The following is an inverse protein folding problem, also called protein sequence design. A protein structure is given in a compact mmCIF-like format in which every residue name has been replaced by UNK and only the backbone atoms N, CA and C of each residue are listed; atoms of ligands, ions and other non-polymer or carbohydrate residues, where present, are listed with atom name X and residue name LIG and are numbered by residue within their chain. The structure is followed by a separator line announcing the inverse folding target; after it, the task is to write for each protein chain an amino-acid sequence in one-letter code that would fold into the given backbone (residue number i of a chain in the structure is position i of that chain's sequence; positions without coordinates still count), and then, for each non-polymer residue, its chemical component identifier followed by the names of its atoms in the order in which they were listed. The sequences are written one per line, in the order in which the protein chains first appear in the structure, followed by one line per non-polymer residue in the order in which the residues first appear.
data_IF_775985286498
#
_entry.id   IF_775985286498
#
_cell.length_a   1.000
_cell.length_b   1.000
_cell.length_c   1.000
_cell.angle_alpha   90.00
_cell.angle_beta   90.00
_cell.angle_gamma   90.00
#
_symmetry.space_group_name_H-M   'P 1'
#
loop_
_entity.id
_entity.type
_entity.pdbx_description
1 polymer ?
#
# COMPACT_ATOMS: atom_id res chain seq x y z
N UNK A 1 28.02 -5.29 -14.18
CA UNK A 1 27.24 -4.94 -13.61
C UNK A 1 25.84 -5.47 -13.45
N UNK A 2 25.07 -6.02 -13.52
CA UNK A 2 23.73 -6.29 -13.35
C UNK A 2 22.77 -5.81 -12.69
N UNK A 3 22.16 -4.84 -13.40
CA UNK A 3 21.07 -3.68 -12.25
C UNK A 3 20.05 -5.06 -11.94
N UNK A 4 20.03 -4.47 -10.62
CA UNK A 4 19.01 -5.26 -9.98
C UNK A 4 17.80 -4.90 -10.31
N UNK A 5 16.81 -6.07 -10.59
CA UNK A 5 15.23 -5.76 -11.59
C UNK A 5 14.61 -4.81 -10.34
N UNK A 6 15.01 -5.11 -9.09
CA UNK A 6 14.64 -4.45 -8.12
C UNK A 6 14.82 -2.73 -7.94
N UNK A 7 16.01 -2.08 -8.92
CA UNK A 7 16.32 -1.08 -8.40
C UNK A 7 15.92 -0.38 -9.83
N UNK A 8 15.26 -1.30 -10.94
CA UNK A 8 15.16 -0.91 -12.03
C UNK A 8 13.40 -0.52 -11.87
N UNK A 9 12.57 -1.07 -11.28
CA UNK A 9 11.66 -1.10 -10.58
C UNK A 9 11.23 0.07 -9.71
N UNK A 10 11.94 0.09 -8.65
CA UNK A 10 12.14 1.45 -8.04
C UNK A 10 12.37 2.75 -8.92
N UNK A 11 12.99 2.88 -9.93
CA UNK A 11 13.63 4.01 -10.44
C UNK A 11 12.23 4.22 -11.08
N UNK A 12 11.84 3.28 -12.49
CA UNK A 12 10.45 3.43 -12.77
C UNK A 12 9.30 3.98 -11.72
N UNK A 13 9.23 3.84 -10.60
CA UNK A 13 8.33 3.76 -9.74
C UNK A 13 7.86 5.39 -9.89
N UNK A 14 9.75 5.91 -9.45
CA UNK A 14 10.41 7.13 -8.89
C UNK A 14 9.76 8.21 -10.00
N UNK A 15 10.33 7.80 -11.64
CA UNK A 15 10.20 8.12 -12.25
C UNK A 15 8.36 8.65 -12.52
N UNK A 16 7.48 7.87 -12.47
CA UNK A 16 6.25 8.27 -12.86
C UNK A 16 6.04 9.08 -11.35
N UNK A 17 5.88 9.24 -10.54
CA UNK A 17 5.74 9.96 -8.90
C UNK A 17 5.93 11.23 -9.53
N UNK A 18 7.51 11.24 -9.99
CA UNK A 18 7.79 12.70 -10.16
C UNK A 18 7.36 13.44 -11.34
N UNK A 19 6.48 12.44 -11.98
CA UNK A 19 6.19 12.94 -13.61
C UNK A 19 4.88 13.83 -13.21
N UNK A 20 4.29 12.94 -12.31
CA UNK A 20 2.83 13.28 -11.77
C UNK A 20 2.99 14.56 -10.98
N UNK A 21 3.92 14.82 -10.12
CA UNK A 21 4.12 15.78 -9.45
C UNK A 21 4.61 17.22 -10.36
N UNK A 22 5.02 17.15 -11.40
CA UNK A 22 5.22 18.30 -12.27
C UNK A 22 4.07 18.51 -12.71
N UNK A 23 3.34 17.48 -13.41
CA UNK A 23 1.83 17.98 -13.87
C UNK A 23 0.62 18.25 -12.93
N UNK A 24 0.91 18.09 -12.19
CA UNK A 24 0.23 18.86 -10.55
C UNK A 24 0.80 20.50 -10.28
N UNK A 25 1.93 20.30 -10.44
CA UNK A 25 2.97 21.79 -10.08
C UNK A 25 2.20 22.82 -10.67
N UNK A 26 1.85 22.18 -12.21
CA UNK A 26 1.66 22.98 -13.81
C UNK A 26 0.15 22.99 -13.68
N UNK A 27 -0.67 22.67 -12.80
CA UNK A 27 -1.72 22.27 -12.47
C UNK A 27 -2.89 21.45 -13.49
N UNK A 28 -2.49 20.51 -14.19
CA UNK A 28 -3.15 19.72 -15.17
C UNK A 28 -3.55 18.79 -14.76
N UNK A 29 -3.02 18.41 -13.56
CA UNK A 29 -3.94 17.06 -12.62
C UNK A 29 -4.03 17.98 -11.33
N UNK A 30 -5.35 17.65 -11.09
CA UNK A 30 -5.76 18.95 -9.51
C UNK A 30 -7.08 18.09 -9.07
N UNK A 31 -7.29 16.59 -9.72
CA UNK A 31 -8.47 15.47 -9.08
C UNK A 31 -7.86 14.58 -9.38
N UNK A 32 -8.93 13.06 -8.61
CA UNK A 32 -8.44 11.91 -8.77
C UNK A 32 -8.20 11.03 -10.32
N UNK A 33 -9.62 11.47 -10.43
CA UNK A 33 -9.88 11.31 -12.20
C UNK A 33 -8.62 11.50 -13.01
N UNK A 34 -8.02 12.92 -13.25
CA UNK A 34 -7.34 13.45 -13.95
C UNK A 34 -5.91 12.73 -13.32
N UNK A 35 -5.33 12.52 -12.14
CA UNK A 35 -4.15 11.73 -11.65
C UNK A 35 -4.53 10.28 -12.46
N UNK A 36 -5.10 9.40 -12.55
CA UNK A 36 -5.91 8.08 -13.07
C UNK A 36 -5.42 8.21 -14.32
N UNK A 37 -6.06 8.95 -15.50
CA UNK A 37 -5.95 9.63 -16.68
C UNK A 37 -4.63 9.75 -16.83
N UNK A 38 -3.90 10.35 -16.23
CA UNK A 38 -2.46 11.54 -16.52
C UNK A 38 -1.16 10.01 -16.15
N UNK A 39 -1.69 9.11 -15.20
CA UNK A 39 -1.01 8.02 -15.55
C UNK A 39 -1.10 6.36 -16.07
N UNK A 40 -2.16 6.49 -16.64
CA UNK A 40 -2.70 5.73 -17.79
C UNK A 40 -2.06 5.75 -19.07
N UNK A 41 -2.05 7.39 -19.51
CA UNK A 41 -1.23 7.75 -20.22
C UNK A 41 0.11 7.64 -20.29
N UNK A 42 0.71 7.68 -19.48
CA UNK A 42 2.26 8.08 -18.87
C UNK A 42 2.94 7.02 -19.02
N UNK A 43 2.07 5.41 -18.48
CA UNK A 43 2.14 4.42 -18.18
C UNK A 43 2.16 3.54 -19.93
N UNK A 44 1.36 3.77 -20.60
CA UNK A 44 1.14 3.94 -21.84
C UNK A 44 2.01 4.18 -22.87
N UNK A 45 2.41 5.56 -22.73
CA UNK A 45 3.03 6.15 -23.40
C UNK A 45 4.90 5.57 -23.20
N UNK A 46 5.24 5.14 -21.54
CA UNK A 46 6.44 4.42 -20.98
C UNK A 46 6.76 2.99 -21.85
N UNK A 47 5.60 2.78 -22.38
CA UNK A 47 5.66 1.18 -22.39
C UNK A 47 6.04 1.17 -24.45
N UNK A 48 5.06 2.22 -24.91
CA UNK A 48 5.35 2.39 -26.38
C UNK A 48 6.70 2.73 -26.60
N UNK A 49 7.03 3.83 -26.07
CA UNK A 49 8.30 4.34 -26.47
C UNK A 49 9.71 3.75 -25.87
N UNK A 50 9.01 2.40 -24.75
CA UNK A 50 10.62 1.62 -24.95
C UNK A 50 11.64 2.48 -23.33
N UNK A 51 10.73 3.43 -22.61
CA UNK A 51 11.33 3.86 -22.00
C UNK A 51 12.17 3.42 -20.67
N UNK A 52 11.78 2.03 -20.50
CA UNK A 52 12.61 1.33 -19.52
C UNK A 52 12.68 0.21 -20.00
N UNK A 53 14.26 -0.33 -19.49
CA UNK A 53 14.51 -1.76 -20.01
C UNK A 53 13.42 -3.25 -19.79
N UNK A 54 13.97 -4.22 -20.80
CA UNK A 54 13.02 -5.20 -20.94
C UNK A 54 12.02 -5.88 -20.03
N UNK A 55 13.08 -6.49 -18.94
CA UNK A 55 12.73 -7.13 -17.48
C UNK A 55 11.86 -6.99 -16.81
N UNK A 56 11.45 -5.06 -16.76
CA UNK A 56 10.04 -4.44 -16.23
C UNK A 56 9.26 -4.46 -17.24
N UNK A 57 9.16 -4.61 -18.38
CA UNK A 57 8.04 -4.55 -19.11
C UNK A 57 6.89 -5.08 -19.30
N UNK A 58 7.02 -6.52 -18.54
CA UNK A 58 5.58 -7.04 -18.04
C UNK A 58 4.99 -6.78 -16.92
N UNK A 59 5.79 -5.58 -15.73
CA UNK A 59 4.97 -4.71 -14.91
C UNK A 59 4.53 -4.00 -15.23
N UNK A 60 4.46 -3.00 -15.99
CA UNK A 60 4.33 -1.82 -16.43
C UNK A 60 3.16 -2.14 -17.71
N UNK A 61 2.99 -3.44 -18.50
CA UNK A 61 1.71 -4.17 -18.73
C UNK A 61 0.79 -4.41 -17.59
N UNK A 62 1.51 -5.17 -16.60
CA UNK A 62 0.38 -5.08 -15.61
C UNK A 62 -0.75 -3.94 -15.22
N UNK A 63 0.50 -2.80 -15.10
CA UNK A 63 -0.08 -1.93 -14.05
C UNK A 63 -1.15 -1.22 -15.31
N UNK A 64 -0.98 -1.15 -16.48
CA UNK A 64 -1.97 -0.75 -17.52
C UNK A 64 -3.36 -1.67 -17.67
N UNK A 65 -2.85 -2.71 -17.47
CA UNK A 65 -4.08 -3.90 -18.01
C UNK A 65 -4.97 -3.63 -15.90
N UNK A 66 -4.24 -3.71 -15.34
CA UNK A 66 -5.19 -3.16 -13.98
C UNK A 66 -5.76 -2.03 -13.95
N UNK A 67 -5.34 -0.80 -14.49
CA UNK A 67 -5.92 0.22 -14.96
C UNK A 67 -6.90 0.54 -15.98
N UNK A 68 -6.53 -0.50 -17.11
CA UNK A 68 -7.77 -0.15 -17.51
C UNK A 68 -9.24 -0.86 -17.04
N UNK A 69 -9.30 -1.93 -16.79
CA UNK A 69 -10.11 -3.01 -15.65
C UNK A 69 -10.74 -1.91 -14.75
N UNK A 70 -10.34 -1.45 -13.41
CA UNK A 70 -10.48 -1.38 -12.66
C UNK A 70 -11.00 0.21 -12.48
N UNK A 71 -10.30 0.79 -13.27
CA UNK A 71 -10.32 2.51 -13.48
C UNK A 71 -9.46 2.97 -12.10
N UNK A 72 -10.47 4.32 -11.39
CA UNK A 72 -9.84 4.79 -10.53
C UNK A 72 -9.77 4.01 -8.92
N UNK A 73 -10.60 3.28 -9.17
CA UNK A 73 -10.38 2.14 -7.96
C UNK A 73 -9.06 1.46 -8.43
N UNK A 74 -7.83 1.32 -9.44
CA UNK A 74 -7.20 0.62 -9.28
C UNK A 74 -6.14 1.07 -8.27
N UNK A 75 -6.12 2.26 -7.83
CA UNK A 75 -5.57 3.27 -6.88
C UNK A 75 -3.52 2.81 -7.59
N UNK A 76 -3.96 3.46 -9.22
CA UNK A 76 -2.27 3.43 -9.20
C UNK A 76 -1.29 4.10 -9.16
N UNK A 77 -1.39 5.34 -8.36
CA UNK A 77 -0.25 5.94 -7.80
C UNK A 77 0.03 5.41 -5.93
N UNK A 78 -1.15 4.88 -5.53
CA UNK A 78 -0.25 4.20 -4.16
C UNK A 78 -0.05 2.88 -5.10
N UNK A 79 -0.41 2.01 -5.73
CA UNK A 79 0.30 0.70 -6.25
C UNK A 79 2.13 1.58 -7.04
N UNK A 80 2.25 2.44 -7.74
CA UNK A 80 3.60 2.97 -7.99
C UNK A 80 4.50 3.48 -6.69
N UNK A 81 3.71 4.27 -5.42
CA UNK A 81 4.43 4.39 -4.53
C UNK A 81 4.28 3.43 -3.41
N UNK A 82 4.10 2.24 -3.89
CA UNK A 82 4.65 1.40 -3.23
C UNK A 82 5.39 0.41 -3.95
N UNK A 83 5.32 0.53 -5.20
CA UNK A 83 6.81 -0.18 -5.65
C UNK A 83 8.21 0.24 -5.60
N UNK A 84 7.98 1.55 -5.62
CA UNK A 84 8.82 3.12 -5.08
C UNK A 84 9.91 2.49 -3.78
N UNK A 85 8.97 2.43 -2.61
CA UNK A 85 9.22 2.25 -1.42
C UNK A 85 9.37 0.68 -1.07
N UNK A 86 9.34 -0.23 -1.48
CA UNK A 86 9.62 -2.08 -1.52
C UNK A 86 11.07 -1.84 -2.41
N UNK A 87 11.64 -0.83 -3.42
CA UNK A 87 12.78 -1.31 -4.02
C UNK A 87 13.81 0.18 -3.55
N UNK A 88 13.35 0.73 -3.05
CA UNK A 88 14.49 2.06 -2.93
C UNK A 88 14.33 2.84 -1.62
N UNK A 89 13.65 3.01 -0.87
CA UNK A 89 13.50 3.24 0.64
C UNK A 89 13.77 1.99 1.30
N UNK A 90 14.89 2.06 2.75
CA UNK A 90 14.88 1.39 3.71
C UNK A 90 13.94 1.36 4.38
N UNK A 91 12.60 0.64 4.40
CA UNK A 91 11.57 0.17 5.19
C UNK A 91 11.60 0.26 6.98
N UNK A 92 12.84 0.11 7.57
CA UNK A 92 12.90 0.74 8.46
C UNK A 92 13.27 1.96 9.33
N UNK A 93 13.51 3.02 7.77
CA UNK A 93 13.69 4.08 8.05
C UNK A 93 12.89 5.19 8.08
N UNK A 94 11.65 4.42 7.37
CA UNK A 94 9.87 5.02 7.48
C UNK A 94 9.31 4.90 8.74
N UNK A 95 8.69 5.82 8.99
CA UNK A 95 7.45 6.50 10.02
C UNK A 95 6.78 4.84 10.45
N UNK A 96 6.59 4.46 11.64
CA UNK A 96 6.20 3.62 12.48
C UNK A 96 4.75 3.13 11.51
N UNK A 97 3.37 4.47 11.06
CA UNK A 97 2.53 4.27 10.59
C UNK A 97 2.70 3.96 9.29
N UNK A 98 3.46 4.54 8.39
CA UNK A 98 4.00 4.14 7.00
C UNK A 98 4.04 2.19 7.06
N UNK A 99 4.80 2.18 7.99
CA UNK A 99 5.02 0.55 8.20
C UNK A 99 3.79 0.09 8.14
N UNK A 100 3.20 0.15 8.80
CA UNK A 100 1.70 -0.28 9.22
C UNK A 100 1.28 -0.36 7.93
N UNK A 101 0.96 1.12 7.85
CA UNK A 101 0.40 0.94 6.02
C UNK A 101 0.69 0.04 5.03
N UNK A 102 1.75 0.17 5.14
CA UNK A 102 2.37 -0.92 3.98
C UNK A 102 2.52 -2.01 4.24
N UNK A 103 2.35 -2.58 5.47
CA UNK A 103 1.96 -4.06 5.44
C UNK A 103 0.47 -4.42 5.37
N UNK A 104 0.00 -3.48 5.41
CA UNK A 104 -1.81 -3.73 5.46
C UNK A 104 -2.14 -3.89 3.41
N UNK A 105 -1.15 -2.85 3.09
CA UNK A 105 -1.25 -2.90 1.61
C UNK A 105 -0.73 -4.48 1.17
N UNK A 106 0.23 -4.57 1.34
CA UNK A 106 0.90 -6.19 0.72
C UNK A 106 -0.23 -6.95 1.50
N UNK A 107 -0.82 -7.15 2.69
CA UNK A 107 -1.94 -8.24 3.09
C UNK A 107 -3.22 -8.11 1.99
N UNK A 108 -3.46 -6.75 1.59
CA UNK A 108 -4.74 -6.54 0.75
C UNK A 108 -4.73 -7.14 -0.86
N UNK A 109 -3.12 -6.74 -1.08
CA UNK A 109 -2.45 -7.56 -2.64
C UNK A 109 -2.73 -9.04 -2.50
N UNK A 110 -2.92 -9.67 -1.15
CA UNK A 110 -2.62 -11.15 -0.97
C UNK A 110 -4.19 -11.23 -0.86
N UNK A 111 -4.85 -10.71 -0.69
CA UNK A 111 -6.22 -10.98 -0.40
C UNK A 111 -6.91 -11.03 0.52
N UNK A 112 -6.49 -10.08 1.36
CA UNK A 112 -6.81 -9.62 2.82
C UNK A 112 -7.99 -8.52 2.72
N UNK A 113 -8.81 -7.84 3.40
CA UNK A 113 -9.24 -6.75 3.55
C UNK A 113 -8.99 -6.44 4.97
N UNK A 114 -8.76 -4.51 5.21
CA UNK A 114 -8.84 -4.10 6.41
C UNK A 114 -10.08 -3.11 6.51
N UNK A 115 -10.37 -3.15 7.36
CA UNK A 115 -11.55 -2.42 8.14
C UNK A 115 -11.11 -1.76 8.69
N UNK A 116 -11.55 -0.15 9.40
CA UNK A 116 -11.39 0.80 10.43
C UNK A 116 -13.19 0.79 10.99
N UNK A 117 -13.26 0.35 12.38
CA UNK A 117 -14.24 0.25 13.28
C UNK A 117 -14.28 2.16 14.09
N UNK A 118 -15.27 1.98 14.29
CA UNK A 118 -15.69 2.95 15.66
C UNK A 118 -15.80 2.41 16.97
N UNK A 119 -15.35 3.18 17.98
CA UNK A 119 -15.88 2.29 19.25
C UNK A 119 -17.17 1.23 19.48
N UNK A 120 -18.45 2.10 18.91
CA UNK A 120 -19.38 1.13 19.08
C UNK A 120 -19.58 -0.66 18.68
N UNK A 121 -18.99 -0.29 17.46
CA UNK A 121 -18.36 -1.22 16.31
C UNK A 121 -17.54 -2.74 16.77
N UNK A 122 -16.34 -1.91 17.31
CA UNK A 122 -15.28 -2.44 17.92
C UNK A 122 -15.64 -3.80 19.33
N UNK A 123 -16.82 -2.42 19.95
CA UNK A 123 -17.16 -3.36 21.76
C UNK A 123 -18.36 -4.49 20.56
N UNK A 124 -19.11 -4.24 20.20
CA UNK A 124 -19.97 -5.02 19.81
C UNK A 124 -19.28 -6.58 19.04
N UNK A 125 -17.90 -6.46 18.74
CA UNK A 125 -17.41 -7.84 18.03
C UNK A 125 -17.92 -7.53 17.07
N UNK A 126 -18.53 -6.49 15.76
CA UNK A 126 -18.71 -6.27 14.95
C UNK A 126 -17.67 -8.04 13.97
N UNK A 127 -18.36 -8.72 13.01
CA UNK A 127 -17.63 -9.52 12.10
C UNK A 127 -18.37 -9.01 10.43
N UNK A 128 -17.00 -8.97 9.65
CA UNK A 128 -17.18 -8.66 8.03
C UNK A 128 -17.71 -9.76 7.66
N UNK A 129 -17.42 -9.91 6.30
CA UNK A 129 -17.49 -10.79 5.60
C UNK A 129 -16.64 -11.77 5.98
N UNK A 130 -16.90 -13.27 5.39
CA UNK A 130 -15.85 -14.29 6.07
C UNK A 130 -14.63 -14.20 4.87
N UNK A 131 -14.37 -13.44 4.58
CA UNK A 131 -13.43 -13.47 3.61
C UNK A 131 -11.39 -12.69 5.35
N UNK A 132 -10.35 -13.50 4.64
CA UNK A 132 -9.71 -12.79 5.53
C UNK A 132 -9.61 -11.87 5.65
N UNK A 133 -9.49 -11.21 7.49
CA UNK A 133 -9.88 -9.79 7.38
C UNK A 133 -8.89 -8.93 8.91
N UNK A 134 -8.51 -8.28 8.41
CA UNK A 134 -7.79 -7.32 9.72
C UNK A 134 -8.92 -5.94 10.06
N UNK A 135 -8.97 -6.25 11.48
CA UNK A 135 -10.01 -4.49 11.74
C UNK A 135 -9.21 -3.91 13.08
N UNK A 136 -9.27 -3.28 12.80
CA UNK A 136 -8.21 -1.39 13.75
C UNK A 136 -9.61 -0.68 14.50
N UNK A 137 -10.15 -0.52 15.41
CA UNK A 137 -10.61 0.52 16.04
C UNK A 137 -10.09 1.66 15.75
N UNK A 138 -10.49 2.76 15.06
CA UNK A 138 -10.17 4.25 14.40
C UNK A 138 -10.32 4.98 15.75
N UNK A 139 -10.42 5.23 16.76
CA UNK A 139 -10.19 6.18 17.88
C UNK A 139 -8.04 5.55 18.68
N UNK A 140 -8.22 4.21 18.28
CA UNK A 140 -7.00 3.28 19.10
C UNK A 140 -6.26 3.45 18.10
N UNK A 141 -6.26 3.74 16.64
CA UNK A 141 -5.40 3.83 15.92
C UNK A 141 -4.71 5.49 15.79
N UNK A 142 -5.88 6.68 15.93
CA UNK A 142 -5.26 7.80 16.13
C UNK A 142 -4.96 8.17 17.16
N UNK A 143 -4.83 7.01 18.17
CA UNK A 143 -3.98 8.14 19.45
C UNK A 143 -2.83 7.44 19.33
N UNK A 144 -2.53 5.77 18.47
CA UNK A 144 -1.88 5.18 18.74
C UNK A 144 -0.08 5.94 17.99
N UNK A 145 -0.44 6.94 17.19
CA UNK A 145 0.58 7.38 16.77
C UNK A 145 0.69 9.01 16.53
N UNK A 146 2.00 9.31 16.48
CA UNK A 146 2.54 11.08 16.80
C UNK A 146 1.94 11.65 14.97
N UNK A 147 1.86 12.88 15.33
CA UNK A 147 1.67 13.65 13.74
C UNK A 147 2.52 12.93 12.86
N UNK A 148 3.73 12.90 13.23
CA UNK A 148 5.01 11.98 12.58
C UNK A 148 4.88 10.77 12.08
N UNK A 149 3.98 10.21 12.69
CA UNK A 149 4.11 8.82 12.59
C UNK A 149 4.17 7.72 13.68
N UNK A 150 4.96 8.29 14.23
CA UNK A 150 5.92 7.37 15.50
C UNK A 150 4.60 6.96 16.05
N UNK A 151 5.12 5.58 16.67
CA UNK A 151 4.14 4.60 17.41
C UNK A 151 4.49 5.12 19.10
N UNK A 152 3.45 5.95 19.28
CA UNK A 152 2.98 6.32 21.05
C UNK A 152 2.59 4.95 21.73
N UNK A 153 1.75 4.39 21.06
CA UNK A 153 1.63 3.20 22.30
C UNK A 153 1.12 1.78 21.33
N UNK A 154 1.44 0.43 21.88
CA UNK A 154 1.02 -0.63 21.35
C UNK A 154 -0.70 -0.53 20.53
N UNK A 155 -0.57 -1.10 19.52
CA UNK A 155 -2.29 -0.77 18.91
C UNK A 155 -2.46 -2.21 18.69
N UNK A 156 -3.76 -2.64 19.39
CA UNK A 156 -4.38 -3.60 18.98
C UNK A 156 -5.52 -4.13 17.56
N UNK A 157 -5.22 -5.05 17.14
CA UNK A 157 -6.03 -5.30 16.38
C UNK A 157 -6.84 -6.88 15.74
N UNK A 158 -7.57 -6.82 15.46
CA UNK A 158 -8.59 -8.38 15.54
C UNK A 158 -7.83 -8.76 13.97
N UNK A 159 -8.04 -10.09 13.98
CA UNK A 159 -7.84 -11.00 12.52
C UNK A 159 -8.44 -11.75 12.53
N UNK A 160 -9.12 -12.21 11.17
CA UNK A 160 -9.93 -13.55 11.12
C UNK A 160 -9.44 -13.87 9.40
N UNK A 161 -8.39 -15.27 9.95
CA UNK A 161 -7.81 -15.63 8.80
C UNK A 161 -6.74 -16.06 9.70
N UNK A 162 -5.44 -16.56 8.53
CA UNK A 162 -4.33 -17.22 8.90
C UNK A 162 -3.65 -15.83 9.86
N UNK A 163 -3.68 -16.07 10.88
CA UNK A 163 -2.75 -15.50 12.03
C UNK A 163 -0.73 -15.30 12.05
N UNK A 164 -0.59 -16.38 11.41
CA UNK A 164 1.04 -16.87 11.24
C UNK A 164 1.31 -16.18 9.90
N UNK A 165 0.72 -16.09 9.19
CA UNK A 165 1.04 -15.11 7.52
C UNK A 165 0.92 -13.83 8.04
N UNK A 166 -0.34 -13.19 8.61
CA UNK A 166 -0.13 -11.72 9.38
C UNK A 166 1.11 -11.78 9.89
N UNK A 167 1.40 -12.11 11.02
CA UNK A 167 2.85 -12.16 12.15
C UNK A 167 3.96 -11.78 11.16
N UNK A 168 3.97 -12.83 10.16
CA UNK A 168 5.32 -12.89 8.90
C UNK A 168 5.42 -11.52 8.23
N UNK A 169 4.24 -11.43 7.88
CA UNK A 169 4.16 -9.87 7.15
C UNK A 169 4.48 -8.63 7.76
N UNK A 170 3.74 -8.23 8.85
CA UNK A 170 4.13 -7.24 9.89
C UNK A 170 5.76 -7.73 10.50
N UNK A 171 6.29 -8.53 10.72
CA UNK A 171 7.54 -8.92 11.67
C UNK A 171 8.31 -8.08 10.14
N UNK A 172 8.36 -8.88 8.97
CA UNK A 172 8.87 -8.15 8.08
C UNK A 172 9.02 -6.92 7.90
N UNK A 173 8.01 -6.01 8.24
CA UNK A 173 8.15 -4.55 8.05
C UNK A 173 8.17 -3.77 9.30
N UNK A 174 8.81 -4.66 10.71
CA UNK A 174 9.01 -4.09 12.10
C UNK A 174 9.88 -4.17 12.43
N UNK A 175 11.00 -3.51 12.59
CA UNK A 175 12.04 -3.83 13.99
C UNK A 175 11.49 -3.32 15.23
N UNK A 176 10.53 -2.07 15.02
CA UNK A 176 9.67 -1.41 16.40
C UNK A 176 8.01 -1.27 16.65
N UNK A 177 7.52 -1.81 15.55
CA UNK A 177 5.77 -2.04 16.05
C UNK A 177 5.46 -2.57 17.20
N UNK A 178 4.89 -2.15 18.06
CA UNK A 178 4.25 -2.84 18.97
C UNK A 178 2.56 -3.05 18.61
N UNK A 179 2.32 -4.40 17.75
CA UNK A 179 0.87 -4.62 17.82
C UNK A 179 0.18 -6.02 18.53
N UNK A 180 -0.40 -6.32 18.88
CA UNK A 180 -1.49 -7.13 19.90
C UNK A 180 -2.47 -7.69 19.28
N UNK A 181 -2.25 -9.11 18.97
CA UNK A 181 -3.74 -9.58 17.91
C UNK A 181 -4.21 -10.39 18.79
N UNK A 182 -5.85 -10.59 18.32
CA UNK A 182 -6.71 -11.02 18.70
C UNK A 182 -7.19 -11.34 17.78
N UNK A 183 -7.03 -12.58 18.01
CA UNK A 183 -7.62 -14.11 16.89
C UNK A 183 -9.38 -14.04 16.95
N UNK A 184 -9.92 -13.79 16.01
CA UNK A 184 -11.63 -13.68 16.03
C UNK A 184 -11.51 -15.65 15.81
N UNK A 185 -12.74 -16.14 16.21
CA UNK A 185 -12.75 -17.22 16.06
C UNK A 185 -13.72 -17.73 14.72
N UNK A 186 -12.87 -18.82 14.26
CA UNK A 186 -13.74 -19.01 12.77
C UNK A 186 -15.35 -20.02 13.14
N UNK A 187 -16.31 -19.48 12.59
CA UNK A 187 -17.67 -20.31 12.98
C UNK A 187 -17.51 -21.83 12.92
#
# INVERSE_FOLDING_TARGET
MTTDTTDLLGHFAWCAQIALGIARRDKMVTTSVQEHIFLMNWLTTAQKRKLFPREIASEIDYLIRLGKQQGIIAGLKRKLTFIYKSCCEDISEQSDLFRLTYALEELKNNGWTSHTLSAADWKKGWEGPFSPAIYIELPALQEAFSDEGGQLKPLHIRIRGDSEYVSEVFRRYQANLTINFQLLPCP
#
